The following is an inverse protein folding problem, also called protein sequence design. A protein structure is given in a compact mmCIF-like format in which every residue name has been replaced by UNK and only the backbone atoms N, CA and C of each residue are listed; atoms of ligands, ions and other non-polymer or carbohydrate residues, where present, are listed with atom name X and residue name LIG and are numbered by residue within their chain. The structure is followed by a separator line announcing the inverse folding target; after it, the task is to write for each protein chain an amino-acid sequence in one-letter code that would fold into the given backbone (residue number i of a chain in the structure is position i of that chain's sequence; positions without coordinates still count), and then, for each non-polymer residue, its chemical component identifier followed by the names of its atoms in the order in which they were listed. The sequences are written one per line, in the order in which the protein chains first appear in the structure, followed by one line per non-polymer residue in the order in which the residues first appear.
data_IF_403326333537
#
_entry.id   IF_403326333537
#
_cell.length_a   1.000
_cell.length_b   1.000
_cell.length_c   1.000
_cell.angle_alpha   90.00
_cell.angle_beta   90.00
_cell.angle_gamma   90.00
#
_symmetry.space_group_name_H-M   'P 1'
#
loop_
_entity.id
_entity.type
_entity.pdbx_description
1 polymer ?
#
# COMPACT_ATOMS: atom_id res chain seq x y z
N UNK A 1 -3.20 -29.71 -5.24
CA UNK A 1 -4.58 -28.18 -5.17
C UNK A 1 -3.74 -27.15 -3.82
N UNK A 2 -2.92 -26.10 -3.86
CA UNK A 2 -3.06 -25.35 -3.25
C UNK A 2 -4.12 -24.14 -3.86
N UNK A 3 -3.78 -23.08 -3.39
CA UNK A 3 -4.69 -21.44 -3.47
C UNK A 3 -4.46 -20.89 -4.88
N UNK A 4 -3.10 -20.36 -4.93
CA UNK A 4 -3.02 -20.16 -6.43
C UNK A 4 -3.45 -20.70 -7.38
N UNK A 5 -3.01 -22.12 -7.71
CA UNK A 5 -3.55 -22.60 -9.02
C UNK A 5 -4.60 -23.26 -9.00
N UNK A 6 -5.43 -23.12 -7.92
CA UNK A 6 -7.26 -23.18 -8.07
C UNK A 6 -8.03 -21.73 -8.39
N UNK A 7 -7.13 -20.70 -8.23
CA UNK A 7 -7.77 -18.96 -8.54
C UNK A 7 -7.08 -19.06 -9.51
N UNK A 8 -6.01 -19.41 -10.38
CA UNK A 8 -5.29 -19.43 -11.28
C UNK A 8 -6.62 -20.32 -12.56
N UNK A 9 -6.96 -21.51 -12.17
CA UNK A 9 -8.02 -22.08 -12.81
C UNK A 9 -9.48 -21.80 -13.10
N UNK A 10 -9.78 -20.77 -12.21
CA UNK A 10 -10.76 -19.90 -12.64
C UNK A 10 -10.48 -18.55 -12.89
N UNK A 11 -9.21 -18.38 -13.13
CA UNK A 11 -9.59 -17.13 -14.28
C UNK A 11 -9.83 -17.22 -15.71
N UNK A 12 -9.85 -18.43 -16.18
CA UNK A 12 -10.33 -18.87 -17.60
C UNK A 12 -11.94 -18.75 -17.98
N UNK A 13 -12.69 -18.67 -17.02
CA UNK A 13 -14.38 -18.69 -16.75
C UNK A 13 -14.48 -19.61 -15.07
N UNK A 14 -16.04 -20.08 -15.33
CA UNK A 14 -16.67 -20.81 -14.09
C UNK A 14 -15.93 -22.29 -14.95
N UNK A 15 -15.81 -23.45 -13.55
CA UNK A 15 -15.49 -24.56 -13.70
C UNK A 15 -16.53 -25.64 -12.70
N UNK A 16 -16.93 -26.33 -12.79
CA UNK A 16 -18.20 -27.42 -11.94
C UNK A 16 -16.69 -28.26 -11.11
N UNK A 17 -17.35 -28.40 -9.99
CA UNK A 17 -16.29 -29.03 -8.88
C UNK A 17 -15.71 -30.46 -9.53
N UNK A 18 -16.51 -31.21 -10.37
CA UNK A 18 -15.84 -32.05 -10.92
C UNK A 18 -14.84 -32.30 -11.85
N UNK A 19 -15.27 -30.72 -12.89
CA UNK A 19 -14.09 -30.50 -13.48
C UNK A 19 -12.60 -30.33 -12.98
N UNK A 20 -12.69 -29.45 -11.73
CA UNK A 20 -11.93 -28.78 -11.12
C UNK A 20 -10.75 -30.12 -9.99
N UNK A 21 -11.83 -31.04 -10.14
CA UNK A 21 -11.59 -32.33 -8.76
C UNK A 21 -10.24 -33.66 -9.94
N UNK A 22 -11.31 -33.27 -11.15
CA UNK A 22 -10.27 -34.11 -12.35
C UNK A 22 -9.04 -33.27 -12.62
N UNK A 23 -8.66 -31.88 -12.84
CA UNK A 23 -7.76 -31.34 -12.91
C UNK A 23 -6.82 -31.42 -12.00
N UNK A 24 -7.23 -31.50 -10.89
CA UNK A 24 -6.36 -31.41 -9.79
C UNK A 24 -5.92 -32.09 -9.57
N UNK A 25 -6.40 -33.68 -9.73
CA UNK A 25 -6.29 -35.09 -8.77
C UNK A 25 -6.98 -35.64 -7.69
N UNK A 26 -7.56 -34.33 -7.16
CA UNK A 26 -8.30 -34.65 -5.88
C UNK A 26 -10.20 -34.83 -5.96
N UNK A 27 -10.38 -35.01 -4.37
CA UNK A 27 -11.71 -35.24 -4.65
C UNK A 27 -12.77 -34.03 -4.76
N UNK A 28 -14.03 -34.05 -5.04
CA UNK A 28 -15.21 -33.06 -5.11
C UNK A 28 -15.03 -32.33 -3.72
N UNK A 29 -15.04 -32.89 -2.75
CA UNK A 29 -15.27 -32.64 -1.46
C UNK A 29 -13.92 -31.67 -0.97
N UNK A 30 -12.19 -32.01 -1.44
CA UNK A 30 -11.51 -30.87 -0.98
C UNK A 30 -11.67 -30.02 -1.81
N UNK A 31 -12.15 -30.10 -3.28
CA UNK A 31 -12.48 -28.69 -4.00
C UNK A 31 -13.50 -27.76 -3.28
N UNK A 32 -14.74 -28.02 -2.34
CA UNK A 32 -15.55 -27.23 -2.09
C UNK A 32 -14.48 -26.90 -0.56
N UNK A 33 -14.55 -27.95 -0.03
CA UNK A 33 -13.55 -27.22 1.12
C UNK A 33 -12.21 -25.72 0.98
N UNK A 34 -11.87 -26.34 -0.37
CA UNK A 34 -10.73 -25.35 -0.39
C UNK A 34 -11.61 -23.92 -1.44
N UNK A 35 -12.67 -23.99 -2.10
CA UNK A 35 -13.24 -22.84 -2.34
C UNK A 35 -14.18 -22.25 -1.21
N UNK A 36 -14.77 -23.20 -0.14
CA UNK A 36 -14.78 -22.18 1.20
C UNK A 36 -13.95 -21.56 2.00
N UNK A 37 -12.74 -21.71 1.95
CA UNK A 37 -11.55 -21.35 2.56
C UNK A 37 -11.14 -20.37 1.72
N UNK A 38 -11.27 -20.09 0.69
CA UNK A 38 -11.08 -19.05 0.02
C UNK A 38 -12.29 -17.78 0.24
N UNK A 39 -13.31 -18.25 0.15
CA UNK A 39 -14.38 -17.37 0.23
C UNK A 39 -14.55 -16.59 1.93
N UNK A 40 -13.95 -17.50 2.65
CA UNK A 40 -14.08 -17.26 4.19
C UNK A 40 -12.44 -16.49 4.22
N UNK A 41 -11.62 -16.15 3.48
CA UNK A 41 -10.44 -14.73 3.55
C UNK A 41 -10.99 -14.14 2.51
N UNK A 42 -12.48 -14.15 1.75
CA UNK A 42 -12.61 -13.11 1.04
C UNK A 42 -12.68 -12.64 -0.20
N UNK A 43 -12.10 -14.16 -0.92
CA UNK A 43 -11.98 -14.34 -2.01
C UNK A 43 -13.73 -14.25 -2.91
N UNK A 44 -13.81 -13.33 -3.20
CA UNK A 44 -15.69 -13.43 -3.94
C UNK A 44 -15.81 -14.91 -4.86
N UNK A 45 -15.91 -15.70 -4.51
CA UNK A 45 -16.54 -16.97 -5.51
C UNK A 45 -17.95 -17.09 -6.12
N UNK A 46 -18.63 -16.52 -6.79
CA UNK A 46 -20.00 -17.42 -6.95
C UNK A 46 -20.03 -18.83 -7.16
N UNK A 47 -21.30 -19.26 -7.26
CA UNK A 47 -21.54 -20.77 -7.34
C UNK A 47 -22.93 -20.47 -8.50
N UNK A 48 -22.88 -21.13 -9.65
CA UNK A 48 -23.50 -21.19 -10.40
C UNK A 48 -23.84 -22.70 -10.96
N UNK A 49 -24.82 -23.00 -10.68
CA UNK A 49 -26.26 -24.36 -10.51
C UNK A 49 -25.29 -25.41 -11.52
N UNK A 50 -25.08 -24.42 -12.93
CA UNK A 50 -24.80 -25.67 -14.24
C UNK A 50 -23.52 -24.90 -14.27
N UNK A 51 -22.98 -23.86 -14.23
CA UNK A 51 -21.39 -23.79 -14.62
C UNK A 51 -20.60 -24.05 -13.42
N UNK A 52 -20.84 -24.20 -12.93
CA UNK A 52 -19.94 -23.86 -11.19
C UNK A 52 -19.60 -23.06 -10.34
N UNK A 53 -18.06 -23.28 -10.02
CA UNK A 53 -17.42 -21.88 -9.57
C UNK A 53 -16.75 -21.01 -10.32
N UNK A 54 -16.83 -19.57 -10.28
CA UNK A 54 -16.25 -18.63 -10.85
C UNK A 54 -15.91 -17.57 -9.73
N UNK A 55 -14.93 -16.76 -10.24
CA UNK A 55 -14.38 -15.39 -9.45
C UNK A 55 -15.29 -14.81 -10.00
N UNK A 56 -15.80 -14.05 -9.13
CA UNK A 56 -17.10 -12.44 -9.13
C UNK A 56 -16.12 -11.54 -9.89
N UNK A 57 -14.75 -11.12 -9.81
CA UNK A 57 -13.91 -10.32 -10.55
C UNK A 57 -12.60 -11.45 -10.69
N UNK A 58 -12.28 -11.88 -12.05
CA UNK A 58 -11.44 -12.15 -12.56
C UNK A 58 -9.89 -11.50 -12.03
N UNK A 59 -9.73 -11.14 -11.26
CA UNK A 59 -8.11 -10.77 -11.04
C UNK A 59 -6.54 -11.56 -10.68
N UNK A 60 -6.09 -11.68 -11.84
CA UNK A 60 -4.75 -11.92 -12.37
C UNK A 60 -3.75 -12.24 -10.65
N UNK A 61 -3.13 -13.03 -9.82
CA UNK A 61 -2.17 -13.23 -8.98
C UNK A 61 -0.79 -12.17 -9.34
N UNK A 62 -0.10 -12.10 -8.54
CA UNK A 62 0.72 -11.16 -8.76
C UNK A 62 2.11 -12.17 -8.77
N UNK A 63 2.89 -11.84 -10.34
CA UNK A 63 3.64 -12.46 -10.41
C UNK A 63 5.04 -12.04 -11.39
N UNK A 64 5.86 -12.27 -10.60
CA UNK A 64 7.31 -11.78 -10.92
C UNK A 64 7.40 -11.70 -12.38
N UNK A 65 7.78 -12.18 -13.08
CA UNK A 65 7.59 -12.18 -14.43
C UNK A 65 6.90 -10.95 -14.99
N UNK A 66 5.74 -10.55 -14.67
CA UNK A 66 4.39 -9.69 -15.71
C UNK A 66 5.24 -8.36 -14.39
N UNK A 67 5.73 -8.16 -13.47
CA UNK A 67 6.24 -7.43 -13.03
C UNK A 67 7.05 -6.52 -13.70
N UNK A 68 8.24 -7.65 -13.65
CA UNK A 68 9.88 -7.28 -13.87
C UNK A 68 9.37 -7.20 -15.69
N UNK A 69 8.63 -7.75 -15.91
CA UNK A 69 8.26 -7.28 -17.59
C UNK A 69 8.13 -5.42 -17.83
N UNK A 70 7.02 -5.40 -16.65
CA UNK A 70 6.65 -3.72 -16.90
C UNK A 70 7.23 -3.05 -16.06
N UNK A 71 8.54 -3.32 -15.63
CA UNK A 71 9.39 -2.17 -14.66
C UNK A 71 10.15 -1.54 -15.97
N UNK A 72 10.80 -0.17 -15.45
CA UNK A 72 11.75 0.26 -16.57
C UNK A 72 13.26 -0.15 -16.60
N UNK A 73 13.81 -0.19 -17.55
CA UNK A 73 15.15 -1.13 -17.47
C UNK A 73 16.16 -0.58 -16.06
N UNK A 74 16.31 0.50 -16.26
CA UNK A 74 16.86 0.93 -14.81
C UNK A 74 16.74 0.93 -13.21
N UNK A 75 15.44 0.82 -13.60
CA UNK A 75 15.27 0.60 -12.29
C UNK A 75 14.77 -1.02 -11.84
N UNK A 76 14.70 -1.70 -12.45
CA UNK A 76 15.05 -3.44 -12.91
C UNK A 76 16.09 -3.79 -12.24
N UNK A 77 17.77 -2.65 -12.75
CA UNK A 77 18.66 -2.89 -12.79
C UNK A 77 18.78 -2.88 -10.79
N UNK A 78 18.48 -1.88 -10.67
CA UNK A 78 18.41 -1.35 -9.00
C UNK A 78 18.06 -2.70 -8.27
N UNK A 79 16.84 -3.69 -8.63
CA UNK A 79 15.86 -4.70 -7.92
C UNK A 79 17.15 -6.07 -7.09
N UNK A 80 17.55 -5.99 -6.03
CA UNK A 80 18.34 -6.65 -5.99
C UNK A 80 17.31 -7.88 -5.59
N UNK A 81 16.19 -7.85 -4.96
CA UNK A 81 15.32 -9.26 -4.74
C UNK A 81 13.99 -8.71 -4.75
N UNK A 82 13.33 -9.69 -5.35
CA UNK A 82 11.57 -9.65 -5.25
C UNK A 82 10.78 -10.86 -5.01
N UNK A 83 10.12 -10.85 -3.94
CA UNK A 83 9.48 -12.24 -3.31
C UNK A 83 8.02 -11.71 -2.91
N UNK A 84 7.94 -12.64 -3.61
CA UNK A 84 5.86 -12.57 -3.88
C UNK A 84 5.21 -14.48 -2.73
N UNK A 85 4.73 -13.99 -2.00
CA UNK A 85 3.85 -14.97 -1.01
C UNK A 85 2.39 -14.78 -1.57
N UNK A 86 1.96 -15.71 -1.41
CA UNK A 86 0.38 -15.82 -1.84
C UNK A 86 -0.09 -15.61 -0.16
N UNK A 87 0.48 -15.85 0.87
CA UNK A 87 0.06 -15.58 2.22
C UNK A 87 1.24 -15.61 3.25
N UNK A 88 1.36 -14.24 4.21
CA UNK A 88 1.96 -14.24 4.97
C UNK A 88 1.16 -13.37 6.13
N UNK A 89 1.78 -13.49 7.16
CA UNK A 89 1.68 -12.64 8.39
C UNK A 89 1.58 -11.12 8.23
N UNK A 90 2.69 -10.94 7.74
CA UNK A 90 3.11 -9.10 7.03
C UNK A 90 4.43 -9.27 6.55
N UNK A 91 4.29 -8.57 5.22
CA UNK A 91 5.33 -7.95 4.31
C UNK A 91 6.37 -6.92 5.31
N UNK A 92 5.90 -6.01 6.26
CA UNK A 92 6.78 -5.43 7.16
C UNK A 92 7.63 -6.15 7.75
N UNK A 93 6.56 -7.33 8.92
CA UNK A 93 7.48 -7.93 9.49
C UNK A 93 8.61 -8.42 8.86
N UNK A 94 8.75 -9.23 7.83
CA UNK A 94 9.29 -9.67 6.64
C UNK A 94 10.63 -9.25 6.58
N UNK A 95 10.50 -8.00 5.87
CA UNK A 95 11.34 -6.98 5.25
C UNK A 95 11.95 -6.16 6.65
N UNK A 96 11.48 -6.46 7.69
CA UNK A 96 12.41 -5.94 9.23
C UNK A 96 13.47 -6.99 9.43
N UNK A 97 12.62 -8.51 9.13
CA UNK A 97 13.68 -9.29 9.72
C UNK A 97 14.86 -9.62 8.87
N UNK A 98 15.02 -9.02 7.85
CA UNK A 98 15.85 -9.27 6.96
C UNK A 98 17.17 -7.82 6.43
N UNK A 99 18.23 -7.91 6.38
CA UNK A 99 19.23 -6.85 6.74
C UNK A 99 18.50 -5.81 5.16
N UNK A 100 18.73 -4.59 5.32
CA UNK A 100 18.91 -4.02 3.82
C UNK A 100 19.98 -4.25 2.85
N UNK A 101 19.82 -4.37 1.53
CA UNK A 101 20.48 -4.93 0.41
C UNK A 101 21.82 -3.49 0.89
N UNK A 102 22.89 -3.94 0.15
CA UNK A 102 24.00 -2.60 0.13
C UNK A 102 23.83 -1.95 -0.84
N UNK A 103 23.23 -2.77 -2.17
CA UNK A 103 22.86 -1.87 -3.17
C UNK A 103 21.77 -2.43 -3.73
N UNK A 104 20.38 -1.48 -4.25
CA UNK A 104 19.30 -1.26 -5.07
C UNK A 104 18.41 -1.54 -4.03
N UNK A 105 17.23 -2.20 -3.88
CA UNK A 105 16.24 -2.57 -3.19
C UNK A 105 15.65 -3.84 -2.98
N UNK A 106 15.32 -4.65 -1.77
CA UNK A 106 14.71 -5.50 -1.70
C UNK A 106 13.50 -5.61 -0.97
N UNK A 107 12.33 -6.79 -1.93
CA UNK A 107 10.69 -6.12 -2.00
C UNK A 107 10.26 -7.55 -1.50
N UNK A 108 9.14 -7.48 -0.75
CA UNK A 108 8.35 -8.20 -0.34
C UNK A 108 7.04 -7.77 -1.05
N UNK A 109 6.37 -8.79 -1.37
CA UNK A 109 4.75 -8.53 -1.74
C UNK A 109 3.86 -9.70 -1.36
N UNK A 110 2.97 -9.55 -0.78
CA UNK A 110 1.80 -10.46 -0.55
C UNK A 110 0.51 -10.69 -1.27
N UNK A 111 -0.06 -11.43 -1.60
CA UNK A 111 -1.42 -11.51 -1.98
C UNK A 111 -2.38 -11.13 -0.74
N UNK A 112 -2.12 -11.87 0.05
CA UNK A 112 -2.63 -11.55 1.32
C UNK A 112 -1.83 -11.63 2.86
N UNK A 113 -2.34 -10.50 3.81
CA UNK A 113 -1.32 -10.57 5.39
C UNK A 113 -2.58 -11.22 6.32
N UNK A 114 -2.04 -12.15 7.28
CA UNK A 114 -3.02 -12.50 8.21
C UNK A 114 -2.52 -11.06 9.46
N UNK A 115 -1.57 -10.32 9.49
CA UNK A 115 -1.40 -10.03 10.43
C UNK A 115 -0.60 -8.31 9.73
N UNK A 116 -1.59 -8.13 8.59
CA UNK A 116 -1.13 -6.62 8.18
C UNK A 116 -0.83 -5.70 9.19
N UNK A 117 0.23 -4.94 9.39
CA UNK A 117 0.39 -3.81 9.96
C UNK A 117 0.39 -1.97 9.19
N UNK A 118 -0.60 -1.38 10.32
CA UNK A 118 -0.92 0.05 10.38
C UNK A 118 -0.03 0.48 11.19
N UNK A 119 0.43 1.87 11.23
CA UNK A 119 0.77 2.96 12.13
C UNK A 119 -0.23 2.51 13.59
N UNK A 120 0.24 2.69 14.67
CA UNK A 120 -0.12 2.41 16.38
C UNK A 120 -0.56 1.53 16.61
N UNK A 121 -0.19 0.31 15.75
CA UNK A 121 -0.66 -0.94 16.06
C UNK A 121 -1.88 -1.40 15.42
N UNK A 122 -2.32 -0.35 14.54
CA UNK A 122 -3.74 -0.91 13.49
C UNK A 122 -3.38 -1.36 12.37
N UNK A 123 -4.84 -2.74 12.67
CA UNK A 123 -4.46 -3.60 11.60
C UNK A 123 -4.94 -3.09 10.26
N UNK A 124 -3.92 -3.42 9.13
CA UNK A 124 -4.51 -3.26 7.52
C UNK A 124 -5.24 -4.45 7.08
N UNK A 125 -6.04 -3.97 6.43
CA UNK A 125 -7.00 -5.04 5.94
C UNK A 125 -6.69 -5.65 4.88
N UNK A 126 -6.06 -7.07 4.47
CA UNK A 126 -5.42 -7.29 3.80
C UNK A 126 -6.31 -8.81 2.78
N UNK A 127 -6.89 -8.72 2.23
CA UNK A 127 -7.78 -9.64 1.73
C UNK A 127 -7.18 -10.25 0.71
N UNK A 128 -7.34 -11.28 -0.04
CA UNK A 128 -6.20 -11.74 -1.05
C UNK A 128 -7.20 -10.95 -2.82
N UNK A 129 -5.87 -11.03 -3.09
CA UNK A 129 -6.89 -10.76 -5.04
C UNK A 129 -7.63 -9.12 -5.09
N UNK A 130 -7.50 -8.15 -3.98
CA UNK A 130 -8.23 -7.08 -3.81
C UNK A 130 -6.96 -5.69 -3.91
N UNK A 131 -5.96 -5.91 -2.83
CA UNK A 131 -5.11 -5.01 -2.99
C UNK A 131 -3.55 -5.35 -3.44
N UNK A 132 -2.62 -4.23 -3.29
CA UNK A 132 -1.29 -4.38 -2.99
C UNK A 132 -0.79 -4.13 -1.53
N UNK A 133 0.23 -4.63 -1.38
CA UNK A 133 0.94 -5.33 -0.28
C UNK A 133 2.52 -5.10 -0.26
N UNK A 134 2.96 -4.04 -0.10
CA UNK A 134 4.84 -4.08 -0.62
C UNK A 134 5.27 -3.66 0.89
N UNK A 135 6.33 -3.90 0.99
CA UNK A 135 7.26 -3.49 1.96
C UNK A 135 8.49 -3.62 1.35
N UNK A 136 9.60 -2.44 1.02
CA UNK A 136 10.97 -2.15 0.70
C UNK A 136 11.76 -2.37 1.51
N UNK A 137 13.33 -2.86 1.53
CA UNK A 137 14.12 -2.39 2.02
C UNK A 137 15.11 -1.71 1.10
N UNK A 138 16.03 -0.82 1.59
CA UNK A 138 16.85 -0.17 1.14
C UNK A 138 17.92 0.88 1.97
N UNK A 139 19.17 0.44 1.66
CA UNK A 139 20.00 1.39 2.52
C UNK A 139 20.51 2.55 1.97
N UNK A 140 20.42 3.47 2.66
CA UNK A 140 20.96 4.93 2.29
C UNK A 140 22.35 5.71 3.13
N UNK A 141 22.85 6.18 2.10
CA UNK A 141 24.31 6.60 2.54
C UNK A 141 24.25 7.66 3.59
N UNK A 142 23.45 8.04 4.20
CA UNK A 142 23.25 9.31 5.11
C UNK A 142 22.18 9.24 6.27
N UNK A 143 22.93 9.80 7.48
CA UNK A 143 22.18 9.52 8.84
C UNK A 143 20.62 9.51 8.93
N UNK A 144 20.30 8.74 10.08
CA UNK A 144 18.71 8.36 10.46
C UNK A 144 18.21 10.26 10.82
N UNK A 145 18.99 11.49 10.98
CA UNK A 145 18.48 12.39 10.93
C UNK A 145 18.15 13.58 9.06
N UNK A 146 18.42 12.95 7.98
CA UNK A 146 18.46 13.65 7.14
C UNK A 146 17.37 12.41 6.37
N UNK A 147 16.95 11.50 7.35
CA UNK A 147 15.61 10.83 6.64
C UNK A 147 14.03 11.84 6.89
N UNK A 148 13.84 12.31 8.01
CA UNK A 148 13.11 13.70 8.11
C UNK A 148 12.59 13.92 6.83
N UNK A 149 10.69 13.64 6.87
CA UNK A 149 10.05 13.79 5.79
C UNK A 149 10.04 12.52 4.71
N UNK A 150 10.56 11.62 4.95
CA UNK A 150 10.80 10.43 3.53
C UNK A 150 9.32 9.72 3.51
N UNK A 151 8.87 10.10 4.71
CA UNK A 151 7.44 9.22 4.62
C UNK A 151 6.46 10.45 3.38
N UNK A 152 7.08 11.39 3.88
CA UNK A 152 5.51 12.39 2.69
C UNK A 152 6.67 12.84 0.98
N UNK A 153 7.91 12.44 0.80
CA UNK A 153 8.09 12.53 -0.30
C UNK A 153 7.95 10.75 -1.07
N UNK A 154 7.92 9.65 -0.56
CA UNK A 154 7.37 8.60 -0.21
C UNK A 154 5.84 8.53 -0.99
N UNK A 155 4.61 9.13 -0.10
CA UNK A 155 3.35 9.71 -0.70
C UNK A 155 3.51 10.06 -1.77
N UNK A 156 4.55 11.11 -2.20
CA UNK A 156 4.45 11.80 -3.58
C UNK A 156 4.82 11.28 -4.56
N UNK A 157 5.68 10.24 -4.63
CA UNK A 157 6.56 9.07 -5.65
C UNK A 157 4.91 8.01 -5.75
N UNK A 158 4.28 8.10 -4.87
CA UNK A 158 2.98 6.90 -5.40
C UNK A 158 1.94 7.32 -5.46
N UNK A 159 1.99 8.80 -5.35
CA UNK A 159 0.69 9.59 -6.04
C UNK A 159 1.30 9.97 -7.33
N UNK A 160 2.18 10.18 -8.06
CA UNK A 160 2.42 10.40 -8.83
C UNK A 160 2.96 9.18 -10.02
N UNK A 161 3.45 8.08 -9.58
CA UNK A 161 3.09 7.10 -10.48
C UNK A 161 1.29 6.28 -10.53
N UNK A 162 0.73 6.88 -9.84
CA UNK A 162 -0.69 6.70 -10.24
C UNK A 162 -1.32 7.25 -10.53
N UNK A 163 -1.04 8.96 -10.66
CA UNK A 163 -1.62 9.41 -11.90
C UNK A 163 -1.02 9.25 -13.11
N UNK A 164 0.05 8.87 -13.43
CA UNK A 164 0.87 8.20 -14.84
C UNK A 164 0.07 7.43 -15.13
N UNK A 165 -0.46 6.21 -14.32
CA UNK A 165 -1.44 5.40 -15.37
C UNK A 165 -3.11 5.55 -14.63
N UNK A 166 -3.50 6.84 -14.98
CA UNK A 166 -4.82 7.25 -15.27
C UNK A 166 -5.63 7.50 -14.21
N UNK A 167 -4.90 7.24 -12.75
CA UNK A 167 -5.66 7.86 -11.48
C UNK A 167 -5.73 9.16 -11.51
N UNK A 168 -6.84 10.16 -11.31
CA UNK A 168 -7.52 11.53 -11.02
C UNK A 168 -7.72 11.53 -9.46
N UNK A 169 -7.40 12.29 -9.30
CA UNK A 169 -7.89 12.97 -7.84
C UNK A 169 -7.81 12.55 -6.86
N UNK A 170 -6.60 11.89 -6.90
CA UNK A 170 -5.88 11.74 -5.80
C UNK A 170 -5.04 12.96 -4.68
N UNK A 171 -4.90 12.52 -3.39
CA UNK A 171 -4.56 14.01 -2.76
C UNK A 171 -3.56 13.11 -1.29
N UNK A 172 -3.21 13.86 -0.93
CA UNK A 172 -2.12 13.17 0.59
C UNK A 172 -2.92 13.81 1.44
N UNK A 173 -3.20 13.05 2.33
CA UNK A 173 -3.15 13.21 4.07
C UNK A 173 -2.19 13.35 4.85
N UNK A 174 -1.65 13.78 5.83
CA UNK A 174 -0.28 14.29 6.42
C UNK A 174 -0.71 13.05 7.65
N UNK A 175 0.43 12.15 8.42
CA UNK A 175 1.60 12.42 7.89
C UNK A 175 1.70 10.99 6.59
N UNK A 176 0.83 10.36 6.21
CA UNK A 176 1.29 9.07 5.72
C UNK A 176 -0.02 8.59 4.78
N UNK A 177 -1.02 8.81 5.10
CA UNK A 177 -2.41 8.70 4.19
C UNK A 177 -2.45 9.33 2.57
N UNK A 178 -2.99 8.14 1.93
CA UNK A 178 -3.32 8.44 0.47
C UNK A 178 -4.18 8.81 0.58
N UNK A 179 -5.04 9.77 -0.20
CA UNK A 179 -6.55 9.84 -0.30
C UNK A 179 -7.30 9.61 -1.99
N UNK A 180 -8.20 9.19 -2.27
CA UNK A 180 -8.80 9.81 -3.65
C UNK A 180 -9.89 9.93 -3.14
N UNK A 181 -10.04 11.38 -3.68
CA UNK A 181 -11.47 11.91 -3.64
C UNK A 181 -12.00 12.08 -2.12
N UNK A 182 -11.14 12.46 -1.60
CA UNK A 182 -11.01 12.76 0.47
C UNK A 182 -11.54 11.43 1.32
N UNK A 183 -11.45 10.28 0.58
CA UNK A 183 -11.50 8.81 1.25
C UNK A 183 -10.09 8.13 1.11
N UNK A 184 -9.32 7.39 2.18
CA UNK A 184 -8.49 6.99 2.53
C UNK A 184 -8.38 5.54 0.77
N UNK A 185 -7.51 5.61 0.37
CA UNK A 185 -7.10 4.41 -1.38
C UNK A 185 -5.83 4.13 -0.40
N UNK A 186 -5.28 4.26 0.54
CA UNK A 186 -3.87 3.42 0.86
C UNK A 186 -2.90 4.64 2.31
N UNK A 187 -1.64 3.54 2.56
CA UNK A 187 -1.13 4.35 3.81
C UNK A 187 -0.16 3.59 3.41
N UNK A 188 1.46 4.52 4.42
CA UNK A 188 2.51 4.01 4.31
C UNK A 188 2.76 4.12 5.84
N UNK A 189 3.72 3.35 5.97
CA UNK A 189 4.22 3.03 7.25
C UNK A 189 5.93 2.52 7.21
N UNK A 190 7.01 3.51 7.85
CA UNK A 190 8.34 3.52 7.28
C UNK A 190 8.84 3.19 9.14
N UNK A 191 9.89 2.58 8.92
CA UNK A 191 10.30 1.91 9.98
C UNK A 191 12.32 2.17 9.78
N UNK A 192 12.82 3.03 10.45
CA UNK A 192 14.61 3.47 10.50
C UNK A 192 15.09 2.48 11.33
N UNK A 193 16.17 1.94 10.85
CA UNK A 193 17.38 1.47 11.77
C UNK A 193 18.47 1.77 11.41
N UNK A 194 19.46 2.33 11.92
CA UNK A 194 20.70 2.89 11.83
C UNK A 194 21.23 3.47 12.84
N UNK A 195 22.45 3.88 12.47
CA UNK A 195 23.75 4.74 13.77
C UNK A 195 22.98 5.95 13.74
N UNK A 196 23.55 7.35 14.49
CA UNK A 196 23.29 8.80 14.50
C UNK A 196 23.80 8.96 12.88
N UNK A 197 25.05 8.54 12.95
CA UNK A 197 26.06 9.44 12.02
C UNK A 197 25.85 8.93 10.63
N UNK A 198 25.81 7.50 10.93
CA UNK A 198 25.94 6.45 9.53
C UNK A 198 24.69 6.30 8.87
N UNK A 199 25.34 5.61 8.03
CA UNK A 199 24.03 4.74 6.99
C UNK A 199 22.86 4.56 7.79
N UNK A 200 21.60 4.29 7.00
CA UNK A 200 20.70 4.36 7.69
C UNK A 200 19.52 2.93 6.40
N UNK A 201 19.29 2.40 7.20
CA UNK A 201 18.35 0.83 6.40
C UNK A 201 16.93 1.58 7.01
N UNK A 202 16.24 1.38 5.73
CA UNK A 202 14.80 1.54 6.03
C UNK A 202 13.81 0.93 5.22
N UNK A 203 12.82 0.87 6.24
CA UNK A 203 11.88 -0.13 5.60
C UNK A 203 10.73 0.09 5.40
N UNK A 204 10.38 0.61 4.09
CA UNK A 204 9.03 1.37 3.58
C UNK A 204 7.87 0.53 3.40
N UNK A 205 6.66 0.55 4.08
CA UNK A 205 5.38 -0.51 3.68
C UNK A 205 4.77 0.57 3.58
N UNK A 206 3.89 0.11 2.17
CA UNK A 206 2.73 0.49 2.25
C UNK A 206 1.96 -0.22 1.34
N UNK A 207 0.40 -0.14 1.75
CA UNK A 207 -1.17 -0.97 1.47
C UNK A 207 -1.85 0.08 0.48
N UNK A 208 -2.20 -0.64 -0.72
CA UNK A 208 -3.20 0.30 -1.77
C UNK A 208 -4.03 -0.47 -2.04
N UNK A 209 -5.68 -0.12 -1.56
CA UNK A 209 -7.07 -0.80 -1.85
C UNK A 209 -6.98 -0.44 -3.60
N UNK A 210 -6.73 -1.62 -4.51
CA UNK A 210 -7.25 -1.65 -5.90
C UNK A 210 -8.27 -1.89 -5.61
N UNK A 211 -9.01 -3.55 -5.57
CA UNK A 211 -10.08 -3.91 -5.47
C UNK A 211 -10.70 -4.41 -4.10
N UNK A 212 -10.58 -3.69 -3.36
CA UNK A 212 -11.01 -3.70 -2.20
C UNK A 212 -12.68 -4.00 -2.13
N UNK A 213 -13.57 -5.05 -1.66
CA UNK A 213 -14.94 -4.77 -1.54
C UNK A 213 -15.31 -4.25 -0.32
N UNK A 214 -16.83 -3.64 -0.64
CA UNK A 214 -17.42 -3.12 0.77
C UNK A 214 -17.93 -4.51 1.43
N UNK A 215 -17.45 -5.40 1.43
CA UNK A 215 -17.73 -6.54 2.09
C UNK A 215 -16.56 -7.00 2.96
N UNK A 216 -15.32 -7.14 1.94
CA UNK A 216 -14.24 -7.50 2.43
C UNK A 216 -13.83 -6.32 3.40
N UNK A 217 -14.14 -4.39 3.17
CA UNK A 217 -13.39 -4.08 3.59
C UNK A 217 -14.18 -3.31 4.94
N UNK A 218 -15.49 -4.19 5.50
CA UNK A 218 -16.63 -4.11 6.71
C UNK A 218 -16.10 -3.29 7.87
N UNK A 219 -15.08 -4.28 8.09
CA UNK A 219 -14.45 -3.72 9.67
C UNK A 219 -13.44 -2.44 9.60
N UNK A 220 -13.24 -1.68 8.47
CA UNK A 220 -12.00 -0.42 8.69
C UNK A 220 -13.12 0.05 9.19
N UNK A 221 -12.55 0.66 10.13
CA UNK A 221 -13.37 2.38 11.13
C UNK A 221 -12.94 3.54 10.62
N UNK A 222 -12.36 3.87 9.27
CA UNK A 222 -12.58 5.15 8.58
C UNK A 222 -13.03 4.85 7.22
N UNK A 223 -13.54 6.06 6.69
CA UNK A 223 -13.50 6.06 5.52
C UNK A 223 -12.90 5.86 4.30
N UNK A 224 -13.13 5.10 3.54
CA UNK A 224 -12.30 4.44 2.47
C UNK A 224 -12.64 4.04 1.18
N UNK A 225 -11.73 3.81 0.02
CA UNK A 225 -12.26 3.70 -1.07
C UNK A 225 -11.27 2.36 -1.91
N UNK A 226 -11.34 2.43 -3.07
CA UNK A 226 -10.46 1.51 -3.65
C UNK A 226 -10.53 2.62 -5.25
N UNK A 227 -9.22 2.18 -6.11
CA UNK A 227 -8.86 3.08 -7.09
C UNK A 227 -10.02 2.38 -7.45
N UNK A 228 -10.50 1.05 -8.22
CA UNK A 228 -11.32 0.77 -9.56
C UNK A 228 -12.73 1.07 -9.08
N UNK A 229 -13.04 2.22 -7.73
CA UNK A 229 -14.32 2.31 -7.94
C UNK A 229 -14.06 4.21 -8.58
N UNK A 230 -13.62 4.13 -8.94
CA UNK A 230 -12.90 5.72 -9.64
C UNK A 230 -12.70 5.58 -10.90
N UNK A 231 -12.41 4.48 -11.70
CA UNK A 231 -12.34 4.52 -12.55
C UNK A 231 -12.98 3.53 -13.35
N UNK A 232 -12.89 3.40 -15.46
CA UNK A 232 -13.38 2.55 -16.09
C UNK A 232 -12.51 1.29 -16.04
N UNK A 233 -11.28 1.87 -16.27
CA UNK A 233 -9.80 1.08 -16.92
C UNK A 233 -9.80 0.04 -15.93
N UNK A 234 -9.51 -1.45 -16.40
CA UNK A 234 -9.25 -2.07 -15.88
C UNK A 234 -7.69 -2.27 -15.18
N UNK A 235 -7.55 -2.12 -13.87
CA UNK A 235 -6.36 -1.89 -13.04
C UNK A 235 -5.71 -3.39 -12.96
N UNK A 236 -4.72 -3.38 -13.56
CA UNK A 236 -3.64 -5.18 -13.11
C UNK A 236 -2.89 -4.71 -12.27
N UNK A 237 -2.56 -5.03 -11.02
CA UNK A 237 -1.58 -4.30 -10.21
C UNK A 237 -0.11 -5.39 -10.26
N UNK A 238 -0.05 -5.66 -11.21
CA UNK A 238 1.07 -6.03 -12.01
C UNK A 238 1.69 -5.02 -12.52
N UNK A 239 0.58 -3.86 -13.52
CA UNK A 239 1.27 -3.18 -13.98
C UNK A 239 1.53 -1.67 -13.15
N UNK A 240 0.55 -1.49 -12.08
CA UNK A 240 0.54 -0.70 -10.78
C UNK A 240 1.90 -0.72 -9.67
N UNK A 241 2.15 -2.11 -9.72
CA UNK A 241 3.30 -2.46 -8.70
C UNK A 241 4.68 -2.36 -9.33
N UNK A 242 4.97 -2.61 -10.51
CA UNK A 242 5.75 -2.00 -11.98
C UNK A 242 6.21 -0.58 -11.98
N UNK A 243 5.05 0.12 -12.21
CA UNK A 243 5.02 1.66 -11.80
C UNK A 243 5.70 2.33 -10.93
N UNK A 244 4.91 2.12 -9.45
CA UNK A 244 5.33 2.25 -8.21
C UNK A 244 7.15 1.66 -7.86
N UNK A 245 6.96 0.39 -8.05
CA UNK A 245 8.70 0.23 -8.02
C UNK A 245 9.57 0.98 -8.70
N UNK A 246 9.53 1.74 -9.94
CA UNK A 246 10.42 2.35 -11.06
C UNK A 246 10.11 3.47 -10.46
N UNK A 247 8.74 4.43 -9.62
CA UNK A 247 8.72 5.65 -9.42
C UNK A 247 9.68 5.31 -8.16
N UNK A 248 9.72 4.83 -7.34
CA UNK A 248 10.32 4.77 -5.97
C UNK A 248 11.59 4.35 -5.88
N UNK A 249 12.13 3.53 -6.58
CA UNK A 249 13.86 3.36 -6.69
C UNK A 249 14.24 4.83 -7.52
N UNK A 250 13.90 5.76 -8.61
CA UNK A 250 14.25 6.73 -9.02
C UNK A 250 13.83 7.99 -7.80
N UNK A 251 13.03 8.27 -7.09
CA UNK A 251 12.60 8.84 -6.21
C UNK A 251 13.42 9.00 -4.61
N UNK A 252 13.99 7.78 -4.36
CA UNK A 252 14.86 7.01 -3.53
C UNK A 252 16.28 8.03 -3.47
N UNK A 253 16.82 7.70 -4.98
CA UNK A 253 18.13 8.36 -5.07
C UNK A 253 18.01 9.77 -4.95
N UNK A 254 16.77 10.64 -5.68
CA UNK A 254 16.54 11.99 -5.93
C UNK A 254 16.56 12.40 -4.24
N UNK A 255 15.67 11.43 -3.59
CA UNK A 255 15.61 11.59 -2.01
C UNK A 255 17.15 11.94 -1.01
N UNK A 256 17.96 10.75 -1.65
CA UNK A 256 19.44 10.38 -0.83
C UNK A 256 19.98 11.50 -1.08
N UNK A 257 20.25 12.26 -2.38
CA UNK A 257 20.81 13.66 -2.91
C UNK A 257 20.51 15.26 -2.43
N UNK A 258 18.93 15.09 -2.36
CA UNK A 258 18.41 16.44 -2.51
C UNK A 258 17.39 16.68 -1.21
N UNK A 259 17.25 15.40 -0.38
CA UNK A 259 16.16 15.54 0.62
C UNK A 259 14.42 15.80 0.65
N UNK A 260 14.07 16.21 1.71
CA UNK A 260 12.53 16.66 1.43
C UNK A 260 12.39 17.46 0.86
N UNK A 261 13.16 18.87 0.62
CA UNK A 261 13.12 19.94 -0.20
C UNK A 261 12.72 19.87 -1.62
N UNK A 262 13.41 18.43 -2.08
CA UNK A 262 13.02 17.86 -3.71
C UNK A 262 11.47 18.08 -3.92
N UNK A 263 10.48 17.55 -3.40
CA UNK A 263 9.08 16.81 -3.00
C UNK A 263 8.23 17.67 -2.35
N UNK A 264 8.66 18.97 -1.44
CA UNK A 264 7.83 19.95 -0.89
C UNK A 264 6.41 20.69 -1.84
N UNK A 265 7.36 20.91 -3.48
CA UNK A 265 6.22 21.83 -3.70
C UNK A 265 4.79 20.70 -4.63
N UNK A 266 5.51 19.38 -4.98
CA UNK A 266 4.73 18.66 -5.38
C UNK A 266 3.42 18.33 -4.31
N UNK A 267 4.31 17.97 -2.86
CA UNK A 267 3.12 17.62 -1.41
C UNK A 267 2.31 18.77 -1.60
N UNK A 268 2.98 19.94 -1.56
CA UNK A 268 1.64 21.09 -1.22
C UNK A 268 0.56 20.96 -2.31
N UNK A 269 1.31 20.88 -3.56
CA UNK A 269 0.21 20.47 -4.70
C UNK A 269 -1.35 19.46 -4.45
N UNK A 270 -0.81 18.25 -3.68
CA UNK A 270 -1.26 17.26 -3.31
C UNK A 270 -2.42 17.21 -1.85
N UNK A 271 -1.63 18.06 -0.88
CA UNK A 271 -2.06 18.54 0.31
C UNK A 271 -3.31 18.59 0.73
N UNK A 272 -4.57 17.18 1.07
CA UNK A 272 -5.72 17.43 0.80
C UNK A 272 -6.08 17.53 2.32
N UNK A 273 -5.35 18.71 3.39
CA UNK A 273 -5.80 19.02 4.78
C UNK A 273 -5.34 20.40 4.30
N UNK A 274 -5.10 21.30 3.51
CA UNK A 274 -4.60 22.63 3.78
C UNK A 274 -6.12 23.25 3.89
N UNK A 275 -5.86 24.42 4.78
CA UNK A 275 -7.17 24.93 4.98
C UNK A 275 -8.44 24.26 5.85
N UNK A 276 -8.29 23.16 6.03
CA UNK A 276 -9.61 22.38 6.64
C UNK A 276 -9.11 22.63 7.90
N UNK A 277 -10.58 22.96 8.47
CA UNK A 277 -10.71 21.95 10.05
C UNK A 277 -10.04 20.88 10.28
N UNK A 278 -9.43 20.73 11.26
CA UNK A 278 -8.69 19.04 11.96
C UNK A 278 -8.90 18.82 13.25
N UNK A 279 -9.19 18.07 14.05
CA UNK A 279 -8.54 17.55 15.19
C UNK A 279 -7.39 16.87 15.05
N UNK A 280 -6.95 17.07 15.77
CA UNK A 280 -5.70 16.75 16.05
C UNK A 280 -5.61 16.32 17.78
N UNK A 281 -4.68 14.51 17.26
CA UNK A 281 -4.80 13.91 18.26
C UNK A 281 -3.23 13.81 19.29
N UNK A 282 -2.53 14.48 20.03
CA UNK A 282 -1.14 14.16 20.53
C UNK A 282 -1.09 13.38 21.86
N UNK A 283 -1.57 12.12 22.22
CA UNK A 283 -1.44 11.21 23.32
C UNK A 283 -2.88 11.49 24.00
N UNK A 284 -2.85 11.90 25.05
CA UNK A 284 -4.24 11.93 25.96
C UNK A 284 -4.68 13.40 25.18
N UNK A 285 -3.99 14.48 24.58
CA UNK A 285 -4.78 16.09 24.00
C UNK A 285 -5.67 15.47 22.93
N UNK A 286 -6.18 16.44 22.72
CA UNK A 286 -7.25 16.64 21.68
C UNK A 286 -7.46 18.05 21.62
N UNK A 287 -6.84 18.56 20.49
CA UNK A 287 -7.13 20.01 20.03
C UNK A 287 -8.27 20.52 18.49
N UNK A 288 -8.89 21.41 18.47
CA UNK A 288 -9.69 21.53 17.28
C UNK A 288 -8.77 22.84 16.79
N UNK A 289 -8.62 22.31 15.12
CA UNK A 289 -8.13 23.88 14.89
C UNK A 289 -7.95 23.86 13.35
N UNK A 290 -6.94 24.54 12.25
CA UNK A 290 -6.77 24.59 10.95
C UNK A 290 -5.46 23.46 10.69
N UNK A 291 -5.49 22.96 9.70
CA UNK A 291 -4.51 22.09 8.82
C UNK A 291 -3.52 23.57 7.91
N UNK A 292 -2.38 23.79 8.38
CA UNK A 292 -2.15 25.06 7.57
C UNK A 292 -0.80 24.51 6.37
N UNK A 293 -0.81 23.66 5.78
CA UNK A 293 0.48 23.13 5.31
C UNK A 293 1.65 22.43 5.90
N UNK A 294 2.78 22.07 5.66
CA UNK A 294 3.69 21.79 5.74
C UNK A 294 5.24 22.65 6.31
N UNK A 295 5.95 22.66 6.86
CA UNK A 295 6.89 23.10 7.17
C UNK A 295 8.07 22.47 6.31
N UNK A 296 9.15 23.09 6.56
CA UNK A 296 10.64 22.94 5.70
C UNK A 296 11.30 21.16 6.04
N UNK A 297 10.91 21.01 7.37
CA UNK A 297 10.87 19.34 7.94
C UNK A 297 10.06 18.32 7.84
N UNK A 298 8.43 18.85 7.01
CA UNK A 298 7.96 18.00 7.10
C UNK A 298 6.99 17.97 8.30
N UNK A 299 7.41 19.07 8.84
CA UNK A 299 5.83 19.37 10.31
C UNK A 299 5.10 19.92 9.48
N UNK A 300 3.63 19.39 10.31
CA UNK A 300 2.51 19.80 10.21
C UNK A 300 2.50 21.42 10.40
N UNK A 301 2.14 21.72 9.75
CA UNK A 301 1.34 23.61 10.51
C UNK A 301 0.33 23.48 11.06
N UNK A 302 -0.09 23.60 11.87
CA UNK A 302 -1.61 23.17 12.57
C UNK A 302 -1.87 24.64 13.72
N UNK A 303 -2.83 25.60 13.30
CA UNK A 303 -3.19 26.60 13.71
C UNK A 303 -4.95 25.90 14.58
N UNK A 304 -4.91 26.51 16.14
CA UNK A 304 -6.04 26.65 17.13
C UNK A 304 -5.45 28.49 17.75
N UNK A 305 -6.62 27.85 18.24
CA UNK A 305 -6.90 29.43 19.35
C UNK A 305 -5.67 30.00 20.42
N UNK A 306 -4.55 28.88 20.03
CA UNK A 306 -3.24 29.45 21.50
C UNK A 306 -2.21 29.77 20.37
N UNK A 307 -2.56 30.09 18.92
CA UNK A 307 -1.53 30.02 18.00
C UNK A 307 -0.85 29.24 16.64
N UNK A 308 -0.04 28.77 16.25
CA UNK A 308 0.47 28.29 15.41
C UNK A 308 1.48 27.33 16.32
N UNK A 309 1.34 26.32 15.49
CA UNK A 309 2.60 25.07 16.11
C UNK A 309 2.98 23.82 15.22
N UNK A 310 4.09 23.31 15.25
CA UNK A 310 4.26 22.46 14.72
C UNK A 310 4.52 21.50 15.14
N UNK A 311 3.59 19.96 14.03
CA UNK A 311 3.52 19.07 14.77
C UNK A 311 4.39 18.07 14.11
N UNK A 312 5.10 17.24 14.49
CA UNK A 312 5.92 15.89 14.00
C UNK A 312 4.80 14.93 13.78
N UNK A 313 5.26 13.97 13.20
CA UNK A 313 4.42 12.42 12.96
C UNK A 313 4.24 11.28 13.75
N UNK A 314 5.40 11.40 15.05
CA UNK A 314 5.22 10.52 15.77
C UNK A 314 4.04 9.90 16.16
N UNK A 315 3.83 10.47 17.54
CA UNK A 315 2.47 10.18 18.21
C UNK A 315 1.01 10.83 18.12
N UNK A 316 1.44 12.28 16.83
CA UNK A 316 -0.14 12.66 16.10
C UNK A 316 -0.70 12.16 15.70
N UNK A 317 -2.15 12.23 15.57
CA UNK A 317 -3.16 11.67 14.59
C UNK A 317 -3.92 12.79 14.49
N UNK A 318 -4.49 12.85 12.62
CA UNK A 318 -5.14 14.29 12.41
C UNK A 318 -6.31 13.76 11.74
N UNK A 319 -7.57 14.17 12.41
CA UNK A 319 -9.17 13.71 11.24
C UNK A 319 -9.42 14.98 10.78
N UNK A 320 -10.19 15.17 9.70
CA UNK A 320 -11.27 16.31 9.16
C UNK A 320 -11.91 16.12 10.33
N UNK A 321 -12.82 17.15 10.70
CA UNK A 321 -13.97 17.61 11.70
C UNK A 321 -14.66 18.33 10.60
N UNK A 322 -15.83 17.30 10.65
CA UNK A 322 -17.17 17.59 9.95
C UNK A 322 -17.93 18.43 10.62
N UNK A 323 -18.36 19.74 10.02
CA UNK A 323 -18.95 20.70 11.05
C UNK A 323 -20.29 20.21 10.94
#
# INVERSE_FOLDING_TARGET
MDNPALINALMDGPKSGVRLAAEFGVSRAAVWKRIELLRERGVAIDTDVRQGYRLVRPTPLLEKSAILAAMDAASRQDLHSLQIDFEIDSTQLRAIAEPAPVQGIAVWLAEMQTAGQGRRGKRWCSPPLANIHCSINRRFNVPVAAMSGFSLACAVMIVQSLQQLGIIGLALKWPNDLWLHGRKCGGLLIQLRGEADGPCDVTLGFGINVHLSRQAGAGIDQDWVALSEHTEAVLDRNRLLAGLLSELTRGFERFESDGLPAFIADWRSLDGLQGRAVRVQDGAKQRDGHACGIAADGALLFEDAEGRHLLHSGEVSVRVSHG
#
